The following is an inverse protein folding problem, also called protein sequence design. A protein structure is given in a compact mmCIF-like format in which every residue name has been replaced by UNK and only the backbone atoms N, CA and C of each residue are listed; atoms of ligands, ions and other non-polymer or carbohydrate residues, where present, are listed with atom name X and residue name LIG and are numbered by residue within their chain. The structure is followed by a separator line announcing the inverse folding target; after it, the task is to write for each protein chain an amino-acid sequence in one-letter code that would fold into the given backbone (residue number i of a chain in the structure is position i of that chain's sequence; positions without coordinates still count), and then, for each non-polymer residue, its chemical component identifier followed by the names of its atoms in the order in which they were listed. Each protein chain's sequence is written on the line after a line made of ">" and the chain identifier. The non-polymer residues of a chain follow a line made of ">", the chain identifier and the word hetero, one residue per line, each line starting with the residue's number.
data_IF_128360454420
#
_entry.id   IF_128360454420
#
_cell.length_a   1.000
_cell.length_b   1.000
_cell.length_c   1.000
_cell.angle_alpha   90.00
_cell.angle_beta   90.00
_cell.angle_gamma   90.00
#
_symmetry.space_group_name_H-M   'P 1'
#
loop_
_entity.id
_entity.type
_entity.pdbx_description
1 polymer ?
#
# COMPACT_ATOMS: atom_id res chain seq x y z
N UNK A 1 -14.90 19.14 26.88
CA UNK A 1 -13.79 18.93 26.57
C UNK A 1 -13.74 18.07 25.69
N UNK A 2 -13.50 18.34 24.55
CA UNK A 2 -13.57 17.71 22.96
C UNK A 2 -12.22 18.46 21.95
N UNK A 3 -11.42 18.87 22.45
CA UNK A 3 -10.32 19.78 21.79
C UNK A 3 -8.93 19.32 21.87
N UNK A 4 -8.37 18.75 22.90
CA UNK A 4 -7.20 17.60 23.07
C UNK A 4 -7.64 16.90 22.20
N UNK A 5 -7.91 15.75 21.81
CA UNK A 5 -8.08 14.55 21.49
C UNK A 5 -7.86 14.80 19.31
N UNK A 6 -8.70 15.85 19.24
CA UNK A 6 -7.96 15.63 17.74
C UNK A 6 -7.16 15.90 16.97
N UNK A 7 -6.26 16.57 17.55
CA UNK A 7 -4.59 17.32 16.95
C UNK A 7 -4.20 15.71 17.19
N UNK A 8 -3.76 14.96 18.01
CA UNK A 8 -3.25 13.14 18.16
C UNK A 8 -3.85 12.79 16.57
N UNK A 9 -4.88 12.65 16.46
CA UNK A 9 -5.91 11.55 15.77
C UNK A 9 -5.58 12.42 14.45
N UNK A 10 -5.67 13.63 14.04
CA UNK A 10 -5.08 13.93 12.45
C UNK A 10 -3.17 13.73 12.67
N UNK A 11 -2.27 13.63 13.90
CA UNK A 11 -1.09 13.47 13.61
C UNK A 11 -0.91 12.30 13.18
N UNK A 12 -1.92 11.27 13.82
CA UNK A 12 -1.57 10.00 13.40
C UNK A 12 -2.13 9.31 12.33
N UNK A 13 -3.28 9.77 11.86
CA UNK A 13 -4.02 10.07 10.18
C UNK A 13 -2.47 10.27 9.26
N UNK A 14 -2.03 11.77 9.47
CA UNK A 14 -0.91 11.95 8.76
C UNK A 14 0.04 11.33 8.54
N UNK A 15 0.87 10.93 9.66
CA UNK A 15 1.60 9.72 9.57
C UNK A 15 1.49 8.29 8.95
N UNK A 16 0.23 7.92 9.65
CA UNK A 16 0.29 6.63 8.53
C UNK A 16 -0.48 6.30 7.08
N UNK A 17 -0.77 7.81 6.87
CA UNK A 17 -0.31 7.78 5.28
C UNK A 17 0.87 7.91 5.21
N UNK A 18 1.77 8.68 5.70
CA UNK A 18 3.46 8.60 5.53
C UNK A 18 4.18 7.26 5.24
N UNK A 19 3.46 6.38 6.22
CA UNK A 19 4.12 5.12 6.55
C UNK A 19 3.45 3.99 5.48
N UNK A 20 2.11 4.53 4.86
CA UNK A 20 1.77 3.51 3.61
C UNK A 20 2.61 4.00 2.55
N UNK A 21 2.50 5.24 2.16
CA UNK A 21 3.69 6.19 1.03
C UNK A 21 4.87 5.21 0.92
N UNK A 22 5.68 5.58 1.83
CA UNK A 22 7.04 5.03 2.08
C UNK A 22 7.53 3.40 1.84
N UNK A 23 6.27 2.60 2.35
CA UNK A 23 6.38 1.27 2.15
C UNK A 23 5.99 0.87 0.34
N UNK A 24 5.01 1.75 -0.16
CA UNK A 24 5.08 1.73 -1.24
C UNK A 24 6.48 2.04 -2.32
N UNK A 25 6.55 3.31 -1.83
CA UNK A 25 7.89 3.53 -2.62
C UNK A 25 9.31 2.30 -2.68
N UNK A 26 9.45 1.52 -1.33
CA UNK A 26 10.12 0.95 -0.83
C UNK A 26 10.40 -0.57 -1.92
N UNK A 27 8.39 -1.06 -1.95
CA UNK A 27 8.35 -2.22 -2.98
C UNK A 27 8.73 -1.32 -4.42
N UNK A 28 8.09 -0.64 -4.87
CA UNK A 28 8.39 0.52 -6.61
C UNK A 28 9.55 0.06 -6.74
N UNK A 29 10.31 0.37 -5.78
CA UNK A 29 12.20 0.51 -6.09
C UNK A 29 12.79 -0.87 -6.54
N UNK A 30 12.48 -1.75 -5.18
CA UNK A 30 12.58 -3.10 -5.54
C UNK A 30 11.96 -4.15 -6.46
N UNK A 31 11.12 -3.79 -7.51
CA UNK A 31 10.18 -4.08 -8.56
C UNK A 31 11.07 -3.55 -9.22
N UNK A 32 11.93 -2.12 -9.78
CA UNK A 32 12.09 -1.59 -10.72
C UNK A 32 14.05 -2.13 -10.25
N UNK A 33 14.21 -2.84 -9.42
CA UNK A 33 15.53 -2.76 -9.62
C UNK A 33 15.79 -4.48 -9.76
N UNK A 34 14.79 -5.24 -9.68
CA UNK A 34 14.40 -6.76 -9.82
C UNK A 34 14.32 -6.68 -10.93
N UNK A 35 13.00 -5.88 -11.66
CA UNK A 35 12.77 -6.04 -13.49
C UNK A 35 14.31 -5.54 -14.33
N UNK A 36 14.61 -4.67 -13.82
CA UNK A 36 15.76 -4.59 -14.25
C UNK A 36 16.91 -5.30 -14.73
N UNK A 37 17.35 -5.79 -13.64
CA UNK A 37 18.20 -7.16 -13.24
C UNK A 37 17.26 -8.49 -14.22
N UNK A 38 16.43 -8.76 -14.06
CA UNK A 38 15.78 -9.89 -15.47
C UNK A 38 15.60 -9.37 -16.77
N UNK A 39 15.65 -8.45 -16.69
CA UNK A 39 15.87 -7.80 -18.17
C UNK A 39 17.23 -8.11 -18.82
N UNK A 40 18.42 -7.81 -18.05
CA UNK A 40 19.84 -7.94 -18.62
C UNK A 40 19.90 -9.47 -18.35
N UNK A 41 19.53 -10.57 -17.17
CA UNK A 41 19.77 -11.06 -16.96
C UNK A 41 19.39 -12.49 -18.68
N UNK A 42 18.04 -11.78 -19.07
CA UNK A 42 16.89 -12.08 -20.56
C UNK A 42 18.17 -12.62 -21.20
N UNK A 43 18.55 -11.06 -21.21
CA UNK A 43 19.21 -10.55 -23.11
C UNK A 43 20.85 -11.18 -23.02
N UNK A 44 20.69 -11.76 -21.78
CA UNK A 44 22.61 -12.41 -21.51
C UNK A 44 21.83 -13.52 -22.12
N UNK A 45 21.41 -14.13 -21.36
CA UNK A 45 21.01 -15.36 -21.58
C UNK A 45 20.58 -16.36 -22.36
N UNK A 46 19.06 -15.97 -23.00
CA UNK A 46 18.40 -16.24 -23.91
C UNK A 46 17.48 -14.78 -24.13
N UNK A 47 18.70 -14.15 -25.70
CA UNK A 47 17.67 -13.23 -25.89
C UNK A 47 16.61 -13.72 -27.01
N UNK A 48 16.65 -14.80 -27.68
CA UNK A 48 15.37 -15.03 -28.42
C UNK A 48 14.26 -15.57 -27.77
N UNK A 49 14.07 -15.91 -26.38
CA UNK A 49 13.50 -16.00 -25.26
C UNK A 49 13.03 -14.66 -24.39
N UNK A 50 12.17 -14.19 -24.11
CA UNK A 50 11.98 -13.00 -23.45
C UNK A 50 11.55 -13.30 -22.50
N UNK A 51 11.75 -14.16 -21.26
CA UNK A 51 11.04 -14.59 -20.36
C UNK A 51 10.64 -14.09 -19.38
N UNK A 52 11.27 -12.35 -18.64
CA UNK A 52 11.32 -11.66 -18.22
C UNK A 52 10.09 -11.04 -18.12
N UNK A 53 8.84 -11.25 -19.25
CA UNK A 53 7.69 -10.39 -18.86
C UNK A 53 6.77 -11.24 -18.33
N UNK A 54 6.84 -12.51 -18.03
CA UNK A 54 6.05 -13.39 -16.71
C UNK A 54 6.22 -12.70 -14.88
N UNK A 55 7.46 -12.63 -15.06
CA UNK A 55 7.72 -11.92 -13.50
C UNK A 55 6.66 -10.40 -13.28
N UNK A 56 7.61 -9.46 -14.58
CA UNK A 56 7.05 -8.30 -14.73
C UNK A 56 5.62 -7.89 -14.35
N UNK A 57 4.72 -9.13 -15.36
CA UNK A 57 3.31 -8.86 -15.45
C UNK A 57 2.85 -9.06 -14.05
N UNK A 58 3.24 -10.66 -13.41
CA UNK A 58 2.66 -11.06 -12.76
C UNK A 58 2.85 -10.15 -10.94
N UNK A 59 4.09 -9.64 -11.12
CA UNK A 59 4.58 -9.15 -10.01
C UNK A 59 3.82 -7.27 -10.28
N UNK A 60 4.02 -6.82 -11.17
CA UNK A 60 3.29 -5.66 -11.71
C UNK A 60 1.93 -5.26 -11.52
N UNK A 61 1.00 -6.47 -11.93
CA UNK A 61 -0.53 -6.72 -11.58
C UNK A 61 -0.62 -6.04 -9.68
N UNK A 62 0.38 -6.75 -8.74
CA UNK A 62 0.05 -6.73 -7.57
C UNK A 62 0.55 -5.16 -6.96
N UNK A 63 1.48 -4.78 -7.79
CA UNK A 63 2.45 -3.37 -7.61
C UNK A 63 1.03 -2.07 -8.00
N UNK A 64 0.63 -2.26 -9.03
CA UNK A 64 -0.70 -1.50 -9.62
C UNK A 64 -1.52 -1.42 -8.57
N UNK A 65 -2.21 -2.61 -7.88
CA UNK A 65 -3.10 -2.89 -6.80
C UNK A 65 -2.73 -2.20 -5.68
N UNK A 66 -1.72 -1.90 -5.76
CA UNK A 66 -1.19 -1.42 -3.96
C UNK A 66 -1.20 0.35 -4.57
N UNK A 67 -0.91 0.71 -5.69
CA UNK A 67 -0.48 1.94 -5.93
C UNK A 67 -1.95 2.34 -6.23
N UNK A 68 -2.93 1.93 -6.65
CA UNK A 68 -4.30 1.74 -6.64
C UNK A 68 -5.06 2.42 -4.83
N UNK A 69 -4.55 1.41 -4.27
CA UNK A 69 -4.87 1.37 -2.60
C UNK A 69 -4.34 2.82 -1.81
N UNK A 70 -2.88 2.65 -2.59
CA UNK A 70 -2.93 3.97 -1.80
C UNK A 70 -2.71 5.42 -2.48
N UNK A 71 -3.07 5.92 -3.89
CA UNK A 71 -3.33 6.69 -4.41
C UNK A 71 -4.25 7.04 -5.04
N UNK A 72 -5.63 5.50 -5.36
CA UNK A 72 -6.62 5.75 -5.89
C UNK A 72 -7.98 6.47 -4.95
N UNK A 73 -8.55 6.97 -5.87
CA UNK A 73 -9.96 8.03 -5.18
C UNK A 73 -10.61 7.50 -4.66
N UNK A 74 -10.65 5.87 -4.35
CA UNK A 74 -11.48 5.14 -3.33
C UNK A 74 -10.47 4.47 -2.87
N UNK A 75 -9.48 5.19 -1.93
CA UNK A 75 -8.65 3.92 -1.14
C UNK A 75 -9.92 2.85 -0.32
N UNK A 76 -10.12 1.86 -0.79
CA UNK A 76 -11.81 1.10 -0.33
C UNK A 76 -11.56 0.58 1.22
N UNK A 77 -10.04 0.83 1.56
CA UNK A 77 -10.25 0.71 3.14
C UNK A 77 -9.50 2.28 3.59
N UNK A 78 -10.56 3.00 3.31
CA UNK A 78 -9.58 4.65 3.76
C UNK A 78 -9.59 4.80 5.40
N UNK A 79 -8.71 4.70 6.18
CA UNK A 79 -8.30 5.16 7.30
C UNK A 79 -9.98 5.88 8.33
N UNK A 80 -10.29 6.33 6.91
CA UNK A 80 -11.72 6.93 7.97
C UNK A 80 -12.73 5.89 7.79
N UNK A 81 -12.76 4.77 7.13
CA UNK A 81 -13.74 3.38 7.28
C UNK A 81 -12.91 2.67 8.33
N UNK A 82 -12.00 2.71 8.61
CA UNK A 82 -11.15 1.32 9.33
C UNK A 82 -11.62 2.54 11.08
N UNK A 83 -11.49 3.78 11.32
CA UNK A 83 -11.80 3.97 12.62
C UNK A 83 -13.47 3.63 12.83
N UNK A 84 -14.08 4.28 11.54
CA UNK A 84 -15.51 3.99 11.76
C UNK A 84 -15.92 2.46 12.37
N UNK A 85 -15.13 2.15 11.59
CA UNK A 85 -15.17 -0.03 12.33
C UNK A 85 -14.69 0.31 13.47
N UNK A 86 -13.58 0.82 14.23
CA UNK A 86 -13.16 0.53 15.23
C UNK A 86 -14.22 1.12 16.29
N UNK A 87 -14.29 2.76 16.35
CA UNK A 87 -15.35 3.22 16.67
C UNK A 87 -16.58 2.06 17.19
N UNK A 88 -17.15 1.88 15.87
CA UNK A 88 -18.03 0.99 15.71
C UNK A 88 -18.20 -0.57 16.99
N UNK A 89 -16.51 -1.12 16.59
CA UNK A 89 -16.78 -2.20 17.79
C UNK A 89 -16.52 -1.29 19.41
N UNK A 90 -15.80 -0.68 19.60
CA UNK A 90 -15.93 0.16 20.96
C UNK A 90 -16.62 0.70 21.36
N UNK A 91 -18.00 1.02 20.64
CA UNK A 91 -19.50 1.26 21.41
C UNK A 91 -19.86 0.25 21.77
N UNK A 92 -19.72 -1.02 21.12
CA UNK A 92 -20.84 -2.02 21.19
C UNK A 92 -20.27 -2.95 22.29
N UNK A 93 -18.76 -2.61 22.92
CA UNK A 93 -18.43 -3.28 23.81
C UNK A 93 -18.64 -2.50 25.12
N UNK A 94 -18.53 -1.17 24.74
CA UNK A 94 -18.94 -0.06 26.21
C UNK A 94 -20.80 -0.62 25.91
N UNK A 95 -21.17 -1.35 25.45
CA UNK A 95 -23.31 -1.08 25.32
C UNK A 95 -23.37 -2.29 26.08
N UNK A 96 -22.31 -3.33 26.03
CA UNK A 96 -22.06 -4.97 26.57
C UNK A 96 -22.32 -4.73 28.40
N UNK A 97 -22.10 -3.78 28.54
CA UNK A 97 -21.79 -4.23 30.07
C UNK A 97 -22.46 -2.80 30.71
#
# INVERSE_FOLDING_TARGET
>A
MKIIDNKSDEYLAAKLRVEEEKKFYVHLGTYIVMNTFFVILNLVTSPNHLWFYWPMLGWGLGLAFNALKVFGPNAIFSKEWEEKKIDRYMRKDREKH
#
